data_IF_893498955315
#
_entry.id   IF_893498955315
#
_cell.length_a   1.000
_cell.length_b   1.000
_cell.length_c   1.000
_cell.angle_alpha   90.00
_cell.angle_beta   90.00
_cell.angle_gamma   90.00
#
_symmetry.space_group_name_H-M   'P 1'
#
loop_
_entity.id
_entity.type
_entity.pdbx_description
1 polymer ?
#
# COMPACT_ATOMS: atom_id res chain seq x y z
N UNK A 1 17.06 -42.98 12.22
CA UNK A 1 15.76 -42.55 11.61
C UNK A 1 15.94 -41.23 11.07
N UNK A 2 15.31 -40.98 9.76
CA UNK A 2 14.82 -39.41 9.19
C UNK A 2 13.35 -39.51 9.68
N UNK A 3 12.87 -40.05 9.45
CA UNK A 3 11.47 -40.20 10.32
C UNK A 3 10.83 -39.67 11.86
N UNK A 4 11.88 -39.99 12.84
CA UNK A 4 12.33 -39.94 13.78
C UNK A 4 12.67 -38.69 14.15
N UNK A 5 13.62 -38.42 13.30
CA UNK A 5 14.11 -36.87 13.60
C UNK A 5 13.45 -35.87 12.59
N UNK A 6 12.64 -36.53 12.13
CA UNK A 6 11.53 -34.91 11.51
C UNK A 6 10.36 -35.06 12.34
N UNK A 7 9.98 -36.06 13.46
CA UNK A 7 9.36 -35.51 13.88
C UNK A 7 9.39 -34.73 15.42
N UNK A 8 10.66 -35.45 15.68
CA UNK A 8 11.40 -34.14 16.67
C UNK A 8 11.38 -33.09 16.76
N UNK A 9 12.05 -33.04 15.48
CA UNK A 9 12.10 -31.39 14.87
C UNK A 9 11.44 -30.25 15.01
N UNK A 10 10.19 -31.11 14.45
CA UNK A 10 8.79 -30.21 14.46
C UNK A 10 7.98 -30.17 15.43
N UNK A 11 8.51 -31.39 16.55
CA UNK A 11 8.19 -30.83 18.06
C UNK A 11 8.82 -29.83 18.71
N UNK A 12 9.58 -29.22 17.82
CA UNK A 12 10.33 -28.32 19.00
C UNK A 12 9.46 -26.87 18.95
N UNK A 13 9.52 -26.35 20.20
CA UNK A 13 8.78 -25.00 20.40
C UNK A 13 9.29 -24.20 19.55
N UNK A 14 10.14 -23.78 18.68
CA UNK A 14 10.54 -22.87 17.85
C UNK A 14 10.13 -23.08 16.14
N UNK A 15 9.69 -24.62 16.42
CA UNK A 15 9.15 -24.78 15.11
C UNK A 15 7.58 -24.29 15.21
N UNK A 16 6.85 -24.05 16.38
CA UNK A 16 5.19 -23.89 16.60
C UNK A 16 5.14 -22.93 15.98
N UNK A 17 3.72 -22.55 14.75
CA UNK A 17 3.66 -21.60 14.28
C UNK A 17 3.45 -19.75 14.76
N UNK A 18 2.76 -20.43 15.87
CA UNK A 18 2.56 -18.99 16.87
C UNK A 18 3.75 -18.57 17.60
N UNK A 19 5.02 -19.10 17.58
CA UNK A 19 5.93 -18.51 17.83
C UNK A 19 6.95 -17.81 16.76
N UNK A 20 6.93 -17.87 15.58
CA UNK A 20 6.98 -17.42 14.53
C UNK A 20 6.83 -16.41 13.91
N UNK A 21 7.33 -15.46 13.57
CA UNK A 21 7.03 -14.01 13.11
C UNK A 21 7.36 -14.40 11.80
N UNK A 22 6.80 -14.27 10.46
CA UNK A 22 7.18 -13.80 9.26
C UNK A 22 8.40 -12.72 8.84
N UNK A 23 9.09 -12.93 8.15
CA UNK A 23 10.26 -11.66 7.22
C UNK A 23 9.37 -10.12 7.10
N UNK A 24 9.46 -8.89 7.33
CA UNK A 24 9.02 -8.03 6.65
C UNK A 24 10.04 -7.24 5.62
N UNK A 25 9.35 -7.51 3.97
CA UNK A 25 10.52 -7.24 3.51
C UNK A 25 10.56 -5.47 3.05
N UNK A 26 11.76 -4.79 2.90
CA UNK A 26 12.06 -3.32 2.58
C UNK A 26 11.02 -2.84 1.43
N UNK A 27 10.37 -1.56 1.54
CA UNK A 27 9.27 -1.13 1.07
C UNK A 27 9.66 0.54 0.89
N UNK A 28 8.65 0.65 -0.51
CA UNK A 28 8.82 2.33 -0.38
C UNK A 28 8.01 2.95 0.85
N UNK A 29 8.80 3.94 1.78
CA UNK A 29 7.23 4.52 2.94
C UNK A 29 7.47 6.24 2.51
N UNK A 30 6.32 6.77 2.46
CA UNK A 30 6.17 7.78 2.20
C UNK A 30 6.35 8.87 3.84
N UNK A 31 7.55 9.78 4.19
CA UNK A 31 7.65 10.47 4.87
C UNK A 31 7.54 11.84 5.17
N UNK A 32 6.25 12.30 4.53
CA UNK A 32 5.57 13.94 4.38
C UNK A 32 6.01 14.49 3.42
N UNK A 33 7.20 13.93 2.83
CA UNK A 33 7.79 14.82 1.95
C UNK A 33 8.00 14.14 0.43
N UNK A 34 8.68 12.71 0.31
CA UNK A 34 9.13 12.02 -0.53
C UNK A 34 8.86 10.46 0.12
N UNK A 35 9.23 9.57 -1.05
CA UNK A 35 9.14 8.09 -0.86
C UNK A 35 10.17 7.77 -0.75
N UNK A 36 10.82 6.89 0.33
CA UNK A 36 12.07 6.52 1.17
C UNK A 36 12.16 4.91 1.37
N UNK A 37 12.82 4.41 0.72
CA UNK A 37 13.45 3.09 1.52
C UNK A 37 13.40 3.13 3.16
N UNK A 38 12.18 1.81 3.56
CA UNK A 38 12.08 1.54 4.83
C UNK A 38 12.46 0.38 4.94
N UNK A 39 14.04 -0.24 5.79
CA UNK A 39 14.31 -1.07 5.89
C UNK A 39 13.38 -2.43 6.45
N UNK A 40 13.46 -3.68 5.74
CA UNK A 40 12.63 -4.87 5.79
C UNK A 40 13.15 -5.08 7.69
N UNK A 41 12.39 -5.99 8.08
CA UNK A 41 12.88 -6.74 9.18
C UNK A 41 12.89 -8.18 9.38
N UNK A 42 13.97 -9.16 9.44
CA UNK A 42 13.99 -10.24 9.70
C UNK A 42 13.42 -10.94 10.75
N UNK A 43 12.33 -11.78 10.53
CA UNK A 43 11.60 -12.79 11.53
C UNK A 43 12.12 -13.72 11.79
N UNK A 44 11.43 -14.70 12.24
CA UNK A 44 12.02 -15.59 13.69
C UNK A 44 11.19 -16.89 12.44
N UNK A 45 10.85 -16.83 11.61
CA UNK A 45 10.19 -17.52 10.55
C UNK A 45 11.52 -18.66 10.26
N UNK A 46 11.57 -19.98 10.79
CA UNK A 46 12.79 -20.86 10.70
C UNK A 46 12.45 -21.44 8.62
N UNK A 47 13.58 -20.93 8.13
CA UNK A 47 13.56 -21.97 6.73
C UNK A 47 13.96 -24.05 7.53
N UNK A 48 12.44 -24.37 7.00
CA UNK A 48 12.58 -25.76 7.80
C UNK A 48 13.09 -26.56 7.01
N UNK A 49 13.56 -26.18 5.62
CA UNK A 49 14.21 -27.42 5.05
C UNK A 49 16.03 -27.13 5.32
N UNK A 50 16.65 -25.96 5.34
CA UNK A 50 17.59 -25.80 6.16
C UNK A 50 17.96 -26.35 7.35
N UNK A 51 16.76 -25.60 8.08
CA UNK A 51 17.11 -26.33 9.53
C UNK A 51 17.57 -27.62 9.79
N UNK A 52 16.51 -28.51 9.02
CA UNK A 52 16.69 -29.93 9.15
C UNK A 52 18.18 -30.29 8.77
N UNK A 53 18.49 -29.76 7.49
CA UNK A 53 19.78 -30.31 6.93
C UNK A 53 20.63 -30.03 7.85
N UNK A 54 20.57 -28.98 8.53
CA UNK A 54 21.92 -28.20 9.66
C UNK A 54 21.97 -29.13 10.84
N UNK A 55 20.62 -29.54 11.22
CA UNK A 55 20.62 -30.44 12.49
C UNK A 55 21.00 -31.96 12.42
N UNK A 56 21.15 -32.45 11.04
CA UNK A 56 21.55 -33.43 10.97
C UNK A 56 22.89 -33.75 10.58
N UNK A 57 23.54 -32.68 9.83
CA UNK A 57 25.11 -32.62 9.96
C UNK A 57 25.74 -32.26 11.40
N UNK A 58 24.61 -31.24 12.00
CA UNK A 58 25.63 -31.41 13.00
C UNK A 58 25.55 -32.87 14.33
N UNK A 59 24.02 -33.23 14.35
CA UNK A 59 24.57 -34.62 14.81
C UNK A 59 25.55 -35.82 14.33
N UNK A 60 25.71 -35.85 12.47
CA UNK A 60 26.82 -36.53 12.43
C UNK A 60 28.37 -35.81 12.68
N UNK A 61 28.54 -34.53 12.60
CA UNK A 61 29.45 -34.13 13.18
C UNK A 61 29.68 -33.88 15.10
N UNK A 62 28.76 -34.38 15.77
CA UNK A 62 29.17 -34.67 17.41
C UNK A 62 29.03 -32.83 17.49
N UNK A 63 28.57 -31.92 17.04
CA UNK A 63 28.39 -30.66 17.70
C UNK A 63 27.45 -30.51 18.95
N UNK A 64 27.68 -30.07 19.99
CA UNK A 64 26.48 -29.93 20.84
C UNK A 64 25.69 -28.48 20.89
N UNK A 65 25.52 -27.28 19.74
CA UNK A 65 24.73 -26.71 19.82
C UNK A 65 24.73 -26.21 18.50
N UNK A 66 23.71 -25.26 18.05
CA UNK A 66 23.57 -25.07 16.31
C UNK A 66 23.26 -23.26 16.71
N UNK A 67 23.95 -22.55 15.94
CA UNK A 67 23.60 -21.20 16.01
C UNK A 67 22.84 -20.98 14.87
N UNK A 68 21.54 -20.48 14.96
CA UNK A 68 20.63 -20.23 13.58
C UNK A 68 21.20 -19.06 12.95
N UNK A 69 21.51 -18.37 13.49
CA UNK A 69 21.57 -17.14 12.69
C UNK A 69 22.67 -17.37 11.57
N UNK A 70 23.89 -18.39 12.62
CA UNK A 70 25.15 -18.27 11.56
C UNK A 70 25.24 -19.62 10.21
N UNK A 71 24.00 -20.03 10.34
CA UNK A 71 23.97 -21.29 9.92
C UNK A 71 22.51 -20.94 9.21
N UNK A 72 22.35 -19.34 8.81
CA UNK A 72 21.24 -19.13 7.81
C UNK A 72 19.81 -20.08 8.46
N UNK A 73 19.39 -20.31 9.02
CA UNK A 73 18.33 -21.33 9.38
C UNK A 73 16.75 -20.42 9.55
N UNK A 74 16.82 -18.88 9.16
CA UNK A 74 15.46 -17.94 9.08
C UNK A 74 15.51 -18.03 7.89
N UNK A 75 14.15 -17.45 7.12
CA UNK A 75 13.73 -16.96 6.08
C UNK A 75 13.87 -16.03 6.40
N UNK A 76 14.75 -14.96 5.31
CA UNK A 76 15.30 -14.25 4.88
C UNK A 76 14.12 -13.38 4.14
N UNK A 77 14.11 -12.27 4.21
CA UNK A 77 13.10 -11.27 3.25
C UNK A 77 13.35 -10.83 1.95
N UNK A 78 12.26 -11.00 1.14
CA UNK A 78 12.75 -11.16 -0.28
C UNK A 78 13.58 -10.15 -0.80
N UNK A 79 12.86 -9.04 -0.33
CA UNK A 79 13.73 -7.40 -0.38
C UNK A 79 14.24 -6.88 0.79
N UNK A 80 15.24 -6.39 0.29
CA UNK A 80 16.13 -5.66 1.19
C UNK A 80 16.42 -3.72 0.98
N UNK A 81 17.11 -3.39 2.04
CA UNK A 81 17.66 -1.92 1.66
C UNK A 81 18.38 -2.01 0.51
N UNK A 82 19.22 -2.97 -0.25
CA UNK A 82 20.03 -2.70 -1.03
C UNK A 82 19.34 -3.54 -2.75
N UNK A 83 17.92 -3.90 -2.49
CA UNK A 83 17.41 -4.52 -3.80
C UNK A 83 16.92 -3.21 -4.67
N UNK A 84 17.44 -3.43 -5.81
CA UNK A 84 17.27 -2.33 -6.77
C UNK A 84 15.71 -2.22 -6.86
N UNK A 85 15.04 -3.41 -6.96
CA UNK A 85 13.52 -3.35 -7.40
C UNK A 85 13.02 -2.23 -6.04
N UNK A 86 13.26 -2.39 -4.77
CA UNK A 86 12.94 -1.30 -4.05
C UNK A 86 13.31 0.01 -4.15
N UNK A 87 14.39 0.35 -4.69
CA UNK A 87 14.91 1.69 -4.49
C UNK A 87 14.26 2.28 -5.84
N UNK A 88 13.95 1.70 -7.40
CA UNK A 88 13.32 1.45 -8.33
C UNK A 88 12.30 2.40 -8.08
N UNK A 89 11.06 1.23 -7.31
CA UNK A 89 9.98 1.61 -7.00
C UNK A 89 9.80 2.82 -5.78
N UNK A 90 10.79 3.44 -5.10
CA UNK A 90 10.55 4.76 -4.36
C UNK A 90 10.90 5.91 -5.37
N UNK A 91 11.67 5.58 -6.49
CA UNK A 91 12.09 6.38 -7.72
C UNK A 91 10.95 6.70 -8.37
N UNK A 92 9.99 5.69 -8.76
CA UNK A 92 9.03 5.81 -9.49
C UNK A 92 7.92 6.93 -8.83
N UNK A 93 7.86 6.21 -7.57
CA UNK A 93 6.24 6.87 -7.05
C UNK A 93 6.90 8.59 -6.51
N UNK A 94 7.91 8.54 -6.36
CA UNK A 94 8.46 10.00 -6.31
C UNK A 94 8.38 10.85 -7.68
N UNK A 95 8.31 10.10 -8.71
CA UNK A 95 7.70 10.89 -10.27
C UNK A 95 5.88 11.53 -10.24
N UNK A 96 5.61 10.68 -9.36
CA UNK A 96 3.88 10.78 -9.21
C UNK A 96 3.54 11.94 -8.54
N UNK A 97 4.78 12.04 -7.46
CA UNK A 97 4.27 13.18 -6.34
C UNK A 97 4.74 14.69 -6.74
N UNK A 98 5.28 14.89 -8.09
CA UNK A 98 5.25 15.77 -9.02
C UNK A 98 4.67 16.74 -9.54
N UNK A 99 3.36 16.01 -9.32
CA UNK A 99 2.17 16.34 -10.17
C UNK A 99 1.29 17.10 -9.31
N UNK A 100 0.69 18.17 -10.07
CA UNK A 100 -0.35 18.77 -8.96
C UNK A 100 -1.25 19.40 -9.79
N UNK A 101 -2.46 18.51 -9.53
CA UNK A 101 -3.88 19.48 -10.32
C UNK A 101 -4.96 20.32 -9.66
N UNK A 102 -5.15 21.20 -10.32
CA UNK A 102 -6.07 22.18 -9.47
C UNK A 102 -7.48 22.07 -10.81
N UNK A 103 -8.23 21.55 -9.79
CA UNK A 103 -10.22 21.86 -9.88
C UNK A 103 -10.02 23.25 -9.70
N UNK A 104 -11.26 23.66 -10.36
CA UNK A 104 -11.95 24.85 -10.44
C UNK A 104 -13.24 24.60 -10.89
N UNK A 105 -14.15 25.03 -9.64
CA UNK A 105 -15.81 24.85 -9.41
C UNK A 105 -16.37 26.33 -9.17
N UNK A 106 -16.17 27.08 -9.97
CA UNK A 106 -17.04 28.48 -10.25
C UNK A 106 -15.51 29.36 -9.32
N UNK A 107 -15.90 29.56 -7.66
CA UNK A 107 -14.77 30.62 -7.20
C UNK A 107 -14.15 29.37 -5.98
N UNK A 108 -14.92 28.23 -6.27
CA UNK A 108 -13.95 27.17 -5.30
C UNK A 108 -12.56 26.26 -5.78
N UNK A 109 -12.01 26.20 -5.34
CA UNK A 109 -10.57 25.04 -5.77
C UNK A 109 -10.51 23.88 -5.04
N UNK A 110 -9.99 23.04 -5.75
CA UNK A 110 -9.74 21.56 -5.22
C UNK A 110 -8.57 21.27 -5.59
N UNK A 111 -7.06 20.99 -4.79
CA UNK A 111 -6.05 20.54 -5.16
C UNK A 111 -5.43 19.78 -5.20
N UNK A 112 -5.27 18.49 -6.06
CA UNK A 112 -4.83 17.22 -6.06
C UNK A 112 -3.23 17.35 -6.04
N UNK A 113 -2.85 17.29 -4.41
CA UNK A 113 -0.94 17.43 -4.57
C UNK A 113 -0.43 16.47 -3.98
N UNK A 114 1.04 16.29 -3.58
CA UNK A 114 1.58 14.77 -3.55
C UNK A 114 1.08 14.57 -2.08
N UNK A 115 0.60 15.29 -1.07
CA UNK A 115 -0.05 14.94 0.17
C UNK A 115 -1.09 13.55 -0.29
N UNK A 116 -1.74 13.93 -1.13
CA UNK A 116 -2.77 13.30 -1.97
C UNK A 116 -2.98 12.25 -2.61
N UNK A 117 -1.92 12.60 -3.53
CA UNK A 117 -1.11 11.35 -4.60
C UNK A 117 -0.10 10.65 -3.50
N UNK A 118 0.23 10.41 -2.68
CA UNK A 118 0.99 9.77 -1.84
C UNK A 118 -0.27 8.55 -1.04
N UNK A 119 -1.43 8.80 -1.03
CA UNK A 119 -2.45 8.08 -0.71
C UNK A 119 -2.91 6.95 -1.65
N UNK A 120 -2.74 7.49 -2.89
CA UNK A 120 -2.97 6.55 -3.78
C UNK A 120 -2.13 5.87 -4.73
N UNK A 121 -1.00 5.99 -4.26
CA UNK A 121 0.47 5.22 -4.89
C UNK A 121 0.43 3.94 -4.31
N UNK A 122 1.01 2.69 -4.98
CA UNK A 122 1.20 1.83 -3.91
C UNK A 122 2.19 0.55 -4.80
N UNK A 123 2.36 -0.49 -3.80
CA UNK A 123 3.34 -1.19 -5.04
C UNK A 123 2.36 -2.63 -4.66
N UNK A 124 3.09 -3.26 -5.80
CA UNK A 124 2.58 -4.83 -5.47
C UNK A 124 3.82 -5.76 -4.57
N UNK A 125 3.31 -6.59 -4.81
CA UNK A 125 4.19 -8.19 -4.10
C UNK A 125 5.43 -7.98 -4.92
N UNK A 126 5.79 -7.44 -5.96
CA UNK A 126 6.67 -7.46 -7.04
C UNK A 126 7.20 -6.02 -6.98
N UNK A 127 6.81 -4.97 -6.25
CA UNK A 127 7.19 -3.54 -6.53
C UNK A 127 7.57 -3.10 -7.69
N UNK A 128 6.11 -3.75 -8.21
CA UNK A 128 5.83 -2.62 -9.20
C UNK A 128 4.53 -1.51 -8.81
N UNK A 129 4.77 -0.65 -9.54
CA UNK A 129 3.92 0.99 -9.14
C UNK A 129 2.95 0.45 -9.41
N UNK A 130 1.33 0.92 -8.49
CA UNK A 130 -0.23 0.23 -9.00
C UNK A 130 -0.29 1.98 -8.11
N UNK A 131 -1.55 1.94 -8.55
CA UNK A 131 -2.83 3.07 -8.11
C UNK A 131 -3.56 2.02 -7.30
N UNK A 132 -4.38 3.01 -5.98
CA UNK A 132 -5.32 2.73 -5.09
C UNK A 132 -6.36 3.18 -5.70
N UNK A 133 -6.94 2.29 -6.31
CA UNK A 133 -8.29 2.51 -7.51
C UNK A 133 -9.14 2.71 -6.60
N UNK A 134 -9.71 2.32 -5.18
CA UNK A 134 -10.49 2.81 -4.60
C UNK A 134 -10.16 4.31 -3.67
N UNK A 135 -9.30 4.89 -3.53
CA UNK A 135 -8.82 5.85 -2.71
C UNK A 135 -9.55 7.27 -3.91
N UNK A 136 -9.00 6.69 -4.95
CA UNK A 136 -8.83 7.68 -6.44
C UNK A 136 -10.57 8.08 -6.65
N UNK A 137 -11.30 6.55 -6.38
CA UNK A 137 -13.01 6.85 -6.79
C UNK A 137 -13.74 7.55 -5.93
N UNK A 138 -12.96 7.33 -4.00
CA UNK A 138 -13.54 7.66 -3.18
C UNK A 138 -13.39 9.47 -3.20
N UNK A 139 -11.69 10.16 -3.87
CA UNK A 139 -11.61 11.68 -4.31
C UNK A 139 -12.99 12.24 -5.10
N UNK A 140 -13.00 11.39 -5.91
CA UNK A 140 -13.68 12.01 -7.45
C UNK A 140 -15.17 12.24 -5.99
N UNK A 141 -15.79 10.98 -5.99
CA UNK A 141 -17.11 10.77 -5.21
C UNK A 141 -17.01 11.54 -4.54
N UNK A 142 -16.40 12.23 -3.67
CA UNK A 142 -16.47 13.61 -2.76
C UNK A 142 -16.07 14.73 -3.72
N UNK A 143 -15.91 15.24 -4.84
CA UNK A 143 -16.11 16.25 -5.61
C UNK A 143 -16.98 16.05 -6.36
N UNK A 144 -18.30 14.94 -6.50
CA UNK A 144 -19.25 15.06 -6.87
C UNK A 144 -20.17 15.33 -5.99
N UNK A 145 -20.22 15.08 -4.66
CA UNK A 145 -21.39 15.12 -3.63
C UNK A 145 -20.72 16.79 -3.14
N UNK A 146 -19.88 17.38 -3.45
CA UNK A 146 -19.35 18.76 -3.17
C UNK A 146 -19.92 19.50 -4.19
N UNK A 147 -19.91 19.23 -5.64
CA UNK A 147 -20.06 20.17 -6.64
C UNK A 147 -20.96 20.27 -7.37
N UNK A 148 -21.31 18.70 -7.81
CA UNK A 148 -22.44 18.44 -8.44
C UNK A 148 -24.18 19.36 -8.39
N UNK A 149 -24.51 19.95 -9.27
CA UNK A 149 -25.73 20.64 -9.21
C UNK A 149 -26.25 20.46 -10.17
N UNK A 150 -26.72 19.28 -10.30
CA UNK A 150 -27.50 18.78 -11.47
C UNK A 150 -28.86 18.11 -10.53
N UNK A 151 -29.77 18.35 -11.32
CA UNK A 151 -31.21 18.68 -10.77
C UNK A 151 -31.66 18.82 -9.06
N UNK A 152 -30.76 19.97 -8.76
CA UNK A 152 -30.79 20.70 -7.45
C UNK A 152 -32.21 21.69 -7.25
N UNK A 153 -32.76 21.65 -6.36
CA UNK A 153 -33.59 22.53 -5.90
C UNK A 153 -32.97 23.85 -5.25
N UNK A 154 -33.38 24.67 -6.16
CA UNK A 154 -32.58 26.60 -6.16
C UNK A 154 -33.91 27.63 -5.56
N UNK A 155 -33.39 27.97 -4.38
CA UNK A 155 -34.05 28.78 -3.53
C UNK A 155 -33.81 30.55 -4.16
N UNK A 156 -34.76 31.20 -4.48
CA UNK A 156 -34.79 32.52 -5.46
C UNK A 156 -35.27 33.45 -4.41
N UNK A 157 -34.57 34.57 -3.99
CA UNK A 157 -35.88 35.67 -3.68
C UNK A 157 -35.68 36.57 -4.35
N UNK A 158 -37.10 36.58 -4.83
CA UNK A 158 -37.59 37.87 -5.68
C UNK A 158 -37.53 39.38 -5.20
N UNK A 159 -37.26 40.32 -6.09
CA UNK A 159 -37.06 41.96 -6.26
C UNK A 159 -38.33 42.10 -5.11
N UNK A 160 -39.42 41.46 -5.08
CA UNK A 160 -40.82 42.01 -3.82
C UNK A 160 -40.44 41.17 -2.43
N UNK A 161 -39.01 40.70 -2.09
CA UNK A 161 -38.91 39.56 -1.13
C UNK A 161 -39.39 38.53 -0.80
N UNK A 162 -40.19 37.94 -1.73
CA UNK A 162 -40.79 36.67 -1.37
C UNK A 162 -39.90 35.68 -2.07
N UNK A 163 -39.26 34.24 -1.72
CA UNK A 163 -38.74 33.15 -1.58
C UNK A 163 -39.80 32.62 -2.86
N UNK A 164 -38.55 32.19 -3.95
CA UNK A 164 -39.39 31.17 -4.42
C UNK A 164 -38.85 29.51 -4.96
N UNK A 165 -39.33 28.85 -4.79
CA UNK A 165 -38.22 27.38 -4.87
C UNK A 165 -38.62 26.87 -6.46
N UNK A 166 -37.08 26.12 -7.08
CA UNK A 166 -37.30 25.92 -8.56
C UNK A 166 -36.81 24.57 -8.33
N UNK A 167 -37.80 23.70 -8.93
CA UNK A 167 -37.09 22.11 -9.08
C UNK A 167 -35.92 22.43 -9.71
N UNK A 168 -35.02 21.37 -10.07
CA UNK A 168 -33.52 21.12 -10.69
C UNK A 168 -33.74 20.88 -12.05
N UNK A 169 -34.82 20.19 -12.28
CA UNK A 169 -35.23 19.50 -13.45
C UNK A 169 -34.23 19.71 -14.44
N UNK A 170 -34.07 19.74 -15.80
CA UNK A 170 -32.93 18.81 -16.48
C UNK A 170 -31.68 20.25 -16.49
N UNK A 171 -31.49 21.20 -15.34
CA UNK A 171 -30.63 21.83 -15.47
C UNK A 171 -29.72 21.77 -14.19
N UNK A 172 -28.25 22.26 -14.43
CA UNK A 172 -27.43 21.51 -13.20
C UNK A 172 -25.95 21.05 -14.40
N UNK A 173 -25.11 20.35 -13.60
CA UNK A 173 -24.07 20.16 -14.23
C UNK A 173 -23.74 18.70 -13.52
N UNK A 174 -22.60 18.13 -13.81
CA UNK A 174 -22.60 16.80 -12.83
C UNK A 174 -20.93 15.88 -13.65
N UNK A 175 -20.34 15.53 -12.51
CA UNK A 175 -18.88 15.44 -12.89
C UNK A 175 -19.06 13.91 -13.87
N UNK A 176 -18.22 13.38 -14.88
CA UNK A 176 -18.32 12.11 -15.64
C UNK A 176 -17.31 11.36 -14.49
N UNK A 177 -17.60 10.73 -13.73
CA UNK A 177 -17.31 10.14 -12.40
C UNK A 177 -15.77 8.93 -13.32
N UNK A 178 -16.61 8.12 -14.37
CA UNK A 178 -15.61 6.86 -14.98
C UNK A 178 -14.72 7.75 -15.62
N UNK A 179 -14.86 9.44 -16.09
CA UNK A 179 -13.81 9.45 -17.69
C UNK A 179 -12.96 10.60 -16.17
N UNK A 180 -13.21 10.93 -15.24
CA UNK A 180 -12.39 11.64 -14.06
C UNK A 180 -11.49 10.84 -13.59
N UNK A 181 -11.87 9.55 -12.75
CA UNK A 181 -11.11 8.36 -12.12
C UNK A 181 -10.04 7.95 -13.83
N UNK A 182 -10.60 8.06 -15.01
CA UNK A 182 -9.47 7.39 -15.83
C UNK A 182 -8.63 8.45 -16.20
N UNK A 183 -8.93 9.88 -16.06
CA UNK A 183 -7.77 11.04 -16.64
C UNK A 183 -6.50 10.98 -15.19
N UNK A 184 -7.34 11.28 -13.58
CA UNK A 184 -6.27 10.62 -12.55
C UNK A 184 -5.29 9.78 -12.79
N UNK A 185 -5.74 8.38 -13.71
CA UNK A 185 -5.26 7.20 -13.07
C UNK A 185 -3.93 7.27 -14.10
N UNK A 186 -4.11 8.58 -15.47
CA UNK A 186 -3.32 7.80 -16.92
C UNK A 186 -1.76 8.99 -16.79
#
# INVERSE_FOLDING_TARGET
DENQLDTLINGLECMQADQQVEPVNAHPEYDGNSYVVKAGETGSKIDTENFKKVVKESIEGFKSEIDMTAEDCYVEPKYTIESEEVKKACDDMNKYLKASITYTFGSNTEVVDKDLISQWVTVDDNMAVTFNSDAVVKYVQQLESKYDTYQTKRTFTTGGGNSATVEGGDYGWIIDEAAEIAALEA
#
